data_IF_199972291195
#
_entry.id   IF_199972291195
#
_cell.length_a   1.000
_cell.length_b   1.000
_cell.length_c   1.000
_cell.angle_alpha   90.00
_cell.angle_beta   90.00
_cell.angle_gamma   90.00
#
_symmetry.space_group_name_H-M   'P 1'
#
loop_
_entity.id
_entity.type
_entity.pdbx_description
1 polymer ?
#
# COMPACT_ATOMS: atom_id res chain seq x y z
N UNK A 1 6.16 -17.59 2.57
CA UNK A 1 5.77 -17.29 1.12
C UNK A 1 7.14 -16.77 0.24
N UNK A 2 8.16 -16.58 0.92
CA UNK A 2 9.44 -15.97 0.61
C UNK A 2 9.98 -14.55 0.07
N UNK A 3 8.83 -13.75 0.46
CA UNK A 3 8.90 -12.37 0.66
C UNK A 3 9.82 -11.97 1.56
N UNK A 4 10.89 -11.25 1.08
CA UNK A 4 11.91 -9.94 2.16
C UNK A 4 11.28 -9.06 2.74
N UNK A 5 11.47 -9.14 3.37
CA UNK A 5 10.95 -7.60 4.84
C UNK A 5 12.21 -6.69 4.29
N UNK A 6 11.67 -5.16 3.93
CA UNK A 6 12.69 -4.67 3.53
C UNK A 6 11.81 -3.26 4.23
N UNK A 7 12.51 -2.46 4.83
CA UNK A 7 12.47 -1.15 5.35
C UNK A 7 12.79 0.15 4.91
N UNK A 8 12.16 1.59 5.40
CA UNK A 8 12.64 2.57 4.70
C UNK A 8 12.39 3.83 5.72
N UNK A 9 12.97 5.00 5.07
CA UNK A 9 13.17 5.87 6.22
C UNK A 9 11.66 6.73 6.51
N UNK A 10 10.87 6.66 7.55
CA UNK A 10 9.48 7.76 7.40
C UNK A 10 9.71 8.80 6.73
N UNK A 11 10.65 9.61 7.23
CA UNK A 11 10.61 11.12 6.15
C UNK A 11 11.34 10.64 4.51
N UNK A 12 10.39 11.16 3.64
CA UNK A 12 10.46 10.71 2.40
C UNK A 12 9.96 12.06 1.29
N UNK A 13 11.02 12.25 0.25
CA UNK A 13 11.08 12.73 -0.87
C UNK A 13 10.23 13.15 -1.30
N UNK A 14 9.01 14.03 -2.08
CA UNK A 14 8.11 14.44 -2.39
C UNK A 14 7.81 13.89 -3.83
N UNK A 15 9.81 13.63 -4.68
CA UNK A 15 9.83 12.69 -5.95
C UNK A 15 9.20 11.47 -5.59
N UNK A 16 9.90 10.98 -4.67
CA UNK A 16 9.56 9.17 -4.44
C UNK A 16 7.96 9.17 -4.15
N UNK A 17 7.33 9.67 -3.05
CA UNK A 17 6.15 9.39 -2.87
C UNK A 17 4.88 9.75 -3.82
N UNK A 18 5.20 10.75 -4.71
CA UNK A 18 4.22 10.93 -5.65
C UNK A 18 4.66 10.86 -6.59
N UNK A 19 5.89 11.72 -7.32
CA UNK A 19 6.25 11.69 -8.45
C UNK A 19 6.68 10.25 -9.16
N UNK A 20 7.67 9.65 -9.05
CA UNK A 20 7.85 8.18 -9.06
C UNK A 20 6.66 7.48 -9.25
N UNK A 21 5.60 7.77 -8.26
CA UNK A 21 4.10 6.94 -8.19
C UNK A 21 2.79 7.76 -9.43
N UNK A 22 3.39 8.21 -10.02
CA UNK A 22 2.64 9.10 -11.16
C UNK A 22 1.51 9.63 -10.55
N UNK A 23 1.65 10.24 -9.37
CA UNK A 23 0.40 10.82 -8.82
C UNK A 23 0.11 12.41 -9.22
N UNK A 24 -0.74 13.01 -9.59
CA UNK A 24 -1.13 14.07 -10.25
C UNK A 24 -0.25 15.18 -9.76
N UNK A 25 0.17 16.33 -10.03
CA UNK A 25 0.31 17.74 -9.08
C UNK A 25 -0.51 17.91 -8.00
N UNK A 26 -1.92 18.11 -9.04
CA UNK A 26 -3.41 18.81 -8.79
C UNK A 26 -3.97 17.34 -7.48
N UNK A 27 -3.41 16.38 -7.48
CA UNK A 27 -3.74 14.98 -6.67
C UNK A 27 -4.05 15.62 -4.87
N UNK A 28 -4.79 15.86 -4.47
CA UNK A 28 -5.34 16.24 -2.59
C UNK A 28 -4.62 15.63 -1.93
N UNK A 29 -4.04 14.23 -2.31
CA UNK A 29 -2.96 13.53 -1.22
C UNK A 29 -1.64 14.19 -1.47
N UNK A 30 -1.38 15.49 -2.43
CA UNK A 30 -0.37 16.26 -1.86
C UNK A 30 -0.57 17.47 -1.57
N UNK A 31 -1.55 17.57 -0.78
CA UNK A 31 -1.81 18.74 -0.14
C UNK A 31 -1.58 18.97 0.87
N UNK A 32 -1.36 20.21 1.82
CA UNK A 32 -1.04 20.15 2.99
C UNK A 32 -1.78 19.30 3.91
N UNK A 33 -3.31 19.39 4.09
CA UNK A 33 -4.24 18.99 4.58
C UNK A 33 -4.39 17.35 4.74
N UNK A 34 -3.61 16.71 3.60
CA UNK A 34 -3.45 15.41 3.48
C UNK A 34 -2.11 14.77 4.19
N UNK A 35 -0.96 15.38 3.97
CA UNK A 35 0.01 15.23 3.56
C UNK A 35 1.09 16.03 4.63
N UNK A 36 1.96 15.77 5.78
CA UNK A 36 2.66 16.18 6.83
C UNK A 36 4.15 16.86 6.05
N UNK A 37 4.16 18.12 5.71
CA UNK A 37 5.30 18.60 5.19
C UNK A 37 6.46 18.71 6.35
N UNK A 38 7.87 18.36 5.95
CA UNK A 38 8.88 18.91 7.14
C UNK A 38 9.78 19.93 6.00
N UNK A 39 9.54 19.79 4.87
CA UNK A 39 9.84 21.15 4.07
C UNK A 39 9.19 20.53 2.29
N UNK A 40 9.75 22.09 1.53
CA UNK A 40 8.64 22.28 0.58
C UNK A 40 9.31 20.20 -0.48
N UNK A 41 10.16 20.14 -0.06
CA UNK A 41 10.47 18.63 -0.54
C UNK A 41 10.68 17.48 0.02
N UNK A 42 10.19 17.70 1.31
CA UNK A 42 10.20 16.48 2.56
C UNK A 42 9.27 16.35 2.88
N UNK A 43 8.23 15.44 3.26
CA UNK A 43 7.37 14.85 4.00
C UNK A 43 7.29 13.78 4.54
N UNK A 44 6.35 13.97 5.77
CA UNK A 44 6.45 12.07 6.52
C UNK A 44 5.78 11.54 5.80
N UNK A 45 5.91 10.16 5.56
CA UNK A 45 5.35 9.29 4.24
C UNK A 45 3.95 8.86 4.74
N UNK A 46 3.32 9.20 3.94
CA UNK A 46 1.63 8.86 3.62
C UNK A 46 1.51 7.26 3.38
N UNK A 47 2.27 6.77 2.72
CA UNK A 47 2.59 5.49 2.29
C UNK A 47 3.81 4.93 2.03
N UNK A 48 4.21 3.03 2.54
CA UNK A 48 5.34 2.57 2.20
C UNK A 48 5.60 2.61 1.01
N UNK A 49 4.59 2.76 -0.12
CA UNK A 49 4.90 2.70 -1.73
C UNK A 49 6.48 3.21 -1.85
N UNK A 50 6.95 4.40 -1.51
CA UNK A 50 8.23 4.80 -1.52
C UNK A 50 9.35 3.97 -1.06
N UNK A 51 9.34 2.68 -0.22
CA UNK A 51 10.32 1.94 0.16
C UNK A 51 10.08 0.93 -1.16
N UNK A 52 9.44 0.68 -1.98
CA UNK A 52 9.13 -0.19 -3.14
C UNK A 52 9.81 0.56 -4.35
N UNK A 53 9.40 1.84 -4.25
CA UNK A 53 10.68 2.93 -5.35
C UNK A 53 12.04 2.88 -5.09
N UNK A 54 12.45 3.06 -3.85
CA UNK A 54 13.72 2.61 -3.46
C UNK A 54 14.68 1.79 -4.06
N UNK A 55 13.50 -0.09 -3.85
CA UNK A 55 13.95 -1.14 -4.62
C UNK A 55 14.19 -1.52 -5.71
N UNK A 56 12.97 -0.70 -6.16
CA UNK A 56 13.34 -0.43 -8.12
C UNK A 56 14.24 -0.29 -8.44
N UNK A 57 14.47 1.01 -7.73
CA UNK A 57 16.17 1.68 -8.18
C UNK A 57 16.96 1.36 -7.96
N UNK A 58 17.12 0.34 -7.20
CA UNK A 58 18.60 -0.99 -7.60
C UNK A 58 18.68 -1.84 -8.57
N UNK A 59 17.68 -1.61 -9.60
CA UNK A 59 17.97 -2.04 -10.63
C UNK A 59 17.91 -4.01 -10.69
N UNK A 60 17.61 -4.71 -9.31
CA UNK A 60 18.02 -6.00 -9.19
C UNK A 60 16.85 -6.68 -9.23
N UNK A 61 16.70 -7.88 -10.25
CA UNK A 61 15.38 -8.61 -10.49
C UNK A 61 15.70 -9.94 -9.98
N UNK A 62 14.78 -11.20 -10.01
CA UNK A 62 13.29 -10.43 -9.45
C UNK A 62 12.89 -9.60 -8.06
N UNK A 63 12.28 -8.79 -8.07
CA UNK A 63 11.96 -8.16 -6.81
C UNK A 63 10.64 -9.20 -6.45
N UNK A 64 10.67 -9.58 -5.09
CA UNK A 64 9.62 -10.17 -4.19
C UNK A 64 9.78 -9.60 -2.65
N UNK A 65 9.10 -8.32 -2.12
CA UNK A 65 9.19 -7.98 -1.58
C UNK A 65 8.22 -7.57 -0.41
N UNK A 66 8.13 -7.29 0.66
CA UNK A 66 6.96 -6.68 1.52
C UNK A 66 7.84 -5.51 2.73
N UNK A 67 6.95 -4.55 2.57
CA UNK A 67 6.98 -3.14 3.32
C UNK A 67 6.16 -2.65 4.31
N UNK A 68 6.52 -3.06 5.43
CA UNK A 68 6.01 -2.95 6.99
C UNK A 68 6.33 -1.51 7.21
N UNK A 69 5.55 -1.23 7.80
CA UNK A 69 6.14 0.72 8.41
C UNK A 69 4.51 1.34 8.73
N UNK A 70 5.61 2.77 9.64
CA UNK A 70 4.25 3.69 9.92
C UNK A 70 3.95 4.24 8.89
N UNK A 71 3.02 5.24 9.15
CA UNK A 71 2.65 5.67 8.13
C UNK A 71 2.33 7.22 8.50
N UNK A 72 1.70 8.03 7.75
CA UNK A 72 1.16 9.32 8.50
C UNK A 72 0.46 10.30 7.71
N UNK A 73 -0.72 10.47 8.26
CA UNK A 73 -1.69 11.40 7.30
C UNK A 73 -2.01 12.57 8.17
N UNK A 74 -2.55 13.50 7.83
CA UNK A 74 -2.95 15.10 7.99
C UNK A 74 -4.72 14.64 8.46
N UNK A 75 -5.15 13.50 8.76
CA UNK A 75 -6.46 13.68 8.40
C UNK A 75 -6.96 13.88 10.20
N UNK A 76 -8.05 14.23 10.07
CA UNK A 76 -8.74 14.64 11.03
C UNK A 76 -9.22 13.41 11.73
N UNK A 77 -8.57 13.72 13.45
CA UNK A 77 -9.19 11.97 14.56
C UNK A 77 -10.61 11.70 14.41
N UNK A 78 -10.83 10.63 14.59
CA UNK A 78 -12.17 10.16 14.47
C UNK A 78 -12.01 8.51 15.29
N UNK A 79 -13.14 7.70 15.06
CA UNK A 79 -13.32 6.68 15.54
C UNK A 79 -12.45 5.57 14.48
N UNK A 80 -12.23 5.69 13.33
CA UNK A 80 -11.26 5.57 12.22
C UNK A 80 -10.56 5.57 11.58
N UNK A 81 -10.21 6.88 12.25
CA UNK A 81 -8.71 7.93 11.35
C UNK A 81 -7.80 8.28 12.74
N UNK A 82 -6.74 7.66 12.43
CA UNK A 82 -5.44 8.18 12.90
C UNK A 82 -4.52 8.93 12.15
N UNK A 83 -3.80 9.96 12.53
CA UNK A 83 -2.58 10.70 11.86
C UNK A 83 -1.70 9.58 11.70
N UNK A 84 -1.84 8.65 12.44
CA UNK A 84 -0.70 7.55 12.75
C UNK A 84 -0.76 6.05 12.81
N UNK A 85 -0.78 5.29 11.60
CA UNK A 85 -0.76 4.18 11.76
C UNK A 85 -0.19 3.42 10.78
N UNK A 86 -0.15 2.20 10.92
CA UNK A 86 0.69 0.90 10.21
C UNK A 86 0.15 0.59 8.93
N UNK A 87 0.69 0.35 7.82
CA UNK A 87 0.75 0.03 6.52
C UNK A 87 1.76 -1.00 6.60
N UNK A 88 1.28 -2.03 5.32
CA UNK A 88 2.12 -3.00 4.73
C UNK A 88 1.73 -3.29 2.95
N UNK A 89 3.01 -2.71 2.63
CA UNK A 89 2.61 -3.19 1.27
C UNK A 89 3.51 -4.31 1.04
N UNK A 90 2.78 -5.00 -0.51
CA UNK A 90 4.14 -5.77 -0.81
C UNK A 90 3.96 -5.64 -2.40
N UNK A 91 5.33 -6.14 -2.92
CA UNK A 91 5.55 -5.87 -4.43
C UNK A 91 6.44 -7.30 -4.64
N UNK A 92 5.83 -7.45 -6.13
CA UNK A 92 6.74 -8.80 -7.00
C UNK A 92 6.87 -8.37 -8.34
N UNK A 93 7.96 -8.02 -8.67
CA UNK A 93 8.51 -7.88 -10.28
C UNK A 93 8.94 -8.95 -10.41
N UNK A 94 8.70 -9.50 -11.75
CA UNK A 94 9.15 -10.54 -12.31
C UNK A 94 9.06 -11.80 -13.43
N UNK A 95 9.17 -12.40 -13.98
CA UNK A 95 8.37 -13.20 -15.54
C UNK A 95 7.30 -14.18 -15.05
N UNK A 96 6.04 -13.61 -15.74
CA UNK A 96 5.25 -14.46 -16.17
C UNK A 96 4.28 -13.98 -15.22
N UNK A 97 4.93 -12.90 -13.98
CA UNK A 97 3.61 -12.44 -12.66
C UNK A 97 2.04 -12.29 -13.49
N UNK A 98 0.94 -12.80 -12.53
CA UNK A 98 -0.04 -12.74 -12.89
C UNK A 98 -1.03 -12.31 -12.29
N UNK A 99 -2.42 -11.44 -12.58
CA UNK A 99 -3.16 -11.44 -11.46
C UNK A 99 -3.88 -12.89 -10.52
N UNK A 100 -3.80 -14.27 -11.09
CA UNK A 100 -4.17 -15.12 -10.58
C UNK A 100 -3.14 -15.44 -9.27
N UNK A 101 -1.86 -14.81 -9.32
CA UNK A 101 -0.52 -14.91 -8.20
C UNK A 101 -1.07 -14.02 -7.06
N UNK A 102 -1.22 -13.04 -7.84
CA UNK A 102 -1.63 -11.50 -6.68
C UNK A 102 -3.14 -11.95 -5.89
N UNK A 103 -3.69 -12.78 -6.62
CA UNK A 103 -5.29 -12.98 -5.88
C UNK A 103 -4.83 -14.32 -5.14
N UNK A 104 -4.03 -15.22 -5.35
CA UNK A 104 -3.28 -16.40 -4.16
C UNK A 104 -2.93 -15.85 -3.15
N UNK A 105 -1.98 -14.93 -3.34
CA UNK A 105 -1.13 -14.17 -2.56
C UNK A 105 -2.03 -13.47 -1.16
N UNK A 106 -2.82 -12.52 -1.60
CA UNK A 106 -4.14 -11.78 -0.90
C UNK A 106 -4.72 -13.13 -0.16
N UNK A 107 -5.56 -13.80 -0.96
CA UNK A 107 -6.12 -15.06 0.07
C UNK A 107 -5.44 -16.05 0.75
N UNK A 108 -4.07 -15.95 0.69
CA UNK A 108 -3.45 -16.68 1.26
C UNK A 108 -3.14 -15.72 2.84
N UNK A 109 -2.91 -14.61 2.34
CA UNK A 109 -2.57 -13.59 3.52
C UNK A 109 -3.73 -13.05 4.54
N UNK A 110 -4.89 -12.76 3.86
CA UNK A 110 -6.48 -13.06 4.58
C UNK A 110 -6.27 -14.28 5.47
N UNK A 111 -6.46 -15.18 4.83
CA UNK A 111 -6.95 -16.71 5.56
C UNK A 111 -5.95 -16.46 6.95
N UNK A 112 -4.64 -16.38 6.85
CA UNK A 112 -3.67 -16.50 7.48
C UNK A 112 -4.06 -15.50 8.53
N UNK A 113 -4.17 -13.98 8.75
CA UNK A 113 -4.21 -13.19 9.72
C UNK A 113 -5.40 -12.85 9.79
N UNK A 114 -6.90 -13.09 9.22
CA UNK A 114 -7.96 -12.83 9.88
C UNK A 114 -9.06 -14.42 9.85
N UNK A 115 -8.21 -15.43 9.88
CA UNK A 115 -8.92 -16.71 9.90
C UNK A 115 -9.50 -17.50 8.52
N UNK A 116 -9.39 -18.86 8.23
CA UNK A 116 -9.53 -19.75 7.39
C UNK A 116 -11.10 -19.45 6.46
N UNK A 117 -12.41 -19.40 7.17
CA UNK A 117 -13.07 -18.72 7.34
C UNK A 117 -13.65 -17.52 6.63
N UNK A 118 -12.94 -16.95 5.89
CA UNK A 118 -12.95 -15.27 5.42
C UNK A 118 -12.97 -15.53 4.15
N UNK A 119 -14.29 -15.38 3.19
CA UNK A 119 -14.51 -14.68 1.98
C UNK A 119 -13.73 -13.91 1.90
N UNK A 120 -13.50 -13.55 0.53
CA UNK A 120 -12.75 -12.65 -0.52
C UNK A 120 -13.30 -12.59 -1.37
N UNK A 121 -13.27 -11.06 -1.85
CA UNK A 121 -13.75 -10.37 -3.24
C UNK A 121 -13.27 -9.15 -3.90
N UNK A 122 -12.48 -9.67 -5.09
CA UNK A 122 -11.73 -8.52 -5.62
C UNK A 122 -13.09 -7.48 -6.65
N UNK A 123 -12.59 -6.05 -6.10
CA UNK A 123 -13.87 -5.36 -7.08
C UNK A 123 -12.79 -4.55 -8.22
N UNK A 124 -12.92 -4.33 -9.37
CA UNK A 124 -12.45 -3.39 -9.97
C UNK A 124 -12.25 -1.93 -9.43
N UNK A 125 -11.12 -1.35 -9.96
CA UNK A 125 -10.92 -0.06 -8.79
C UNK A 125 -9.82 0.64 -9.73
N UNK A 126 -9.79 2.14 -9.79
CA UNK A 126 -8.92 2.87 -10.46
C UNK A 126 -7.92 3.31 -9.91
N UNK A 127 -6.44 3.40 -9.51
CA UNK A 127 -5.87 4.19 -8.58
C UNK A 127 -4.62 4.54 -10.21
N UNK A 128 -3.74 5.88 -9.77
CA UNK A 128 -2.99 6.64 -10.79
C UNK A 128 -1.90 5.58 -11.07
N UNK A 129 -1.51 4.92 -10.11
CA UNK A 129 -0.23 4.06 -10.52
C UNK A 129 -0.21 2.27 -10.55
N UNK A 130 -1.76 2.21 -10.84
CA UNK A 130 -1.81 0.52 -11.41
C UNK A 130 -2.70 0.48 -11.96
N UNK A 131 -2.12 -0.37 -13.20
CA UNK A 131 -3.50 -0.99 -13.89
C UNK A 131 -2.88 -2.17 -14.71
N UNK A 132 -4.20 -3.53 -14.33
CA UNK A 132 -5.11 -3.22 -13.89
C UNK A 132 -5.57 -3.06 -12.44
N UNK A 133 -6.34 -2.66 -12.00
CA UNK A 133 -6.12 -2.53 -10.24
C UNK A 133 -7.79 -2.85 -10.09
N UNK A 134 -7.52 -3.64 -8.42
CA UNK A 134 -8.77 -4.04 -7.94
C UNK A 134 -8.89 -3.32 -6.28
N UNK A 135 -9.63 -2.90 -5.93
CA UNK A 135 -10.01 -3.31 -4.46
C UNK A 135 -10.52 -4.67 -3.18
N UNK A 136 -9.79 -5.11 -2.67
CA UNK A 136 -10.46 -7.02 -2.15
C UNK A 136 -10.94 -6.08 -0.62
N UNK A 137 -12.36 -6.69 -0.82
CA UNK A 137 -13.39 -7.04 0.05
C UNK A 137 -13.60 -8.11 1.02
N UNK A 138 -13.12 -8.18 2.47
CA UNK A 138 -13.06 -9.43 3.28
C UNK A 138 -14.17 -9.18 4.05
N UNK A 139 -14.69 -10.40 4.58
CA UNK A 139 -15.93 -11.00 4.98
C UNK A 139 -15.70 -10.07 6.53
N UNK A 140 -16.29 -9.28 7.19
CA UNK A 140 -15.80 -8.58 8.93
C UNK A 140 -16.00 -10.17 9.88
N UNK A 141 -14.73 -10.18 10.48
CA UNK A 141 -14.06 -11.29 11.54
C UNK A 141 -15.02 -11.13 12.49
N UNK A 142 -15.50 -9.91 12.98
CA UNK A 142 -16.23 -9.90 14.46
C UNK A 142 -17.96 -9.81 14.17
N UNK A 143 -18.52 -9.25 13.02
CA UNK A 143 -19.78 -9.63 12.79
C UNK A 143 -20.56 -10.58 11.94
N UNK A 144 -19.69 -11.04 11.19
CA UNK A 144 -20.04 -12.36 10.14
C UNK A 144 -20.63 -11.78 8.67
N UNK A 145 -20.97 -10.43 9.20
CA UNK A 145 -21.83 -9.31 8.04
C UNK A 145 -21.50 -9.86 6.89
N UNK A 146 -21.97 -10.16 6.00
CA UNK A 146 -21.89 -10.60 4.38
C UNK A 146 -22.26 -8.75 3.72
N UNK A 147 -21.63 -8.10 3.83
CA UNK A 147 -21.52 -6.77 3.03
C UNK A 147 -20.95 -7.69 1.85
N UNK A 148 -21.32 -8.12 1.21
CA UNK A 148 -20.96 -8.37 -0.60
C UNK A 148 -21.88 -6.89 -1.20
#
# INVERSE_FOLDING_TARGET
MGYEVVEGPETETTQNIFDMLNTPKDHPAREMQDTFYLSENIVLRSQTSAIQIRKMLEGNLPIKIICPGRVYRSDAVDATHSPVFHQMEGLVIGENITMADLKGTIRMFVKRALGENINIRFRPHHFPYTEPSAEVDVTCFVCNRKRM
#
